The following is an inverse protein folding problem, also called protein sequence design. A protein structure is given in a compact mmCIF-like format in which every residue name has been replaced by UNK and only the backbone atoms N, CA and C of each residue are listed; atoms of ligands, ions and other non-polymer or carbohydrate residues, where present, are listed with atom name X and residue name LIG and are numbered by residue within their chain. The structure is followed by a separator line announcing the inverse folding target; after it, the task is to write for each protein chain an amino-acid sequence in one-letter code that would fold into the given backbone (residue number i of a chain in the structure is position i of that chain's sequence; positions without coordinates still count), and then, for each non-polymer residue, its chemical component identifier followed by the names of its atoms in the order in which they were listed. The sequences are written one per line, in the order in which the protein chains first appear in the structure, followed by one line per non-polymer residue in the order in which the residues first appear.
data_IF_942943088997
#
_entry.id   IF_942943088997
#
_cell.length_a   1.000
_cell.length_b   1.000
_cell.length_c   1.000
_cell.angle_alpha   90.00
_cell.angle_beta   90.00
_cell.angle_gamma   90.00
#
_symmetry.space_group_name_H-M   'P 1'
#
loop_
_entity.id
_entity.type
_entity.pdbx_description
1 polymer ?
#
# COMPACT_ATOMS: atom_id res chain seq x y z
N UNK A 1 13.51 -6.57 10.72
CA UNK A 1 12.69 -5.99 9.26
C UNK A 1 13.10 -6.21 8.17
N UNK A 2 12.60 -6.81 7.31
CA UNK A 2 13.19 -7.52 5.68
C UNK A 2 11.68 -6.95 5.02
N UNK A 3 12.30 -6.01 3.78
CA UNK A 3 11.85 -5.57 2.77
C UNK A 3 12.28 -5.24 1.29
N UNK A 4 11.65 -6.22 0.29
CA UNK A 4 12.46 -6.49 -0.69
C UNK A 4 13.90 -6.70 -0.35
N UNK A 5 14.98 -5.78 -0.69
CA UNK A 5 16.14 -5.80 -0.85
C UNK A 5 16.88 -4.79 0.46
N UNK A 6 16.07 -4.07 1.13
CA UNK A 6 16.42 -3.35 2.57
C UNK A 6 16.16 -4.51 3.80
N UNK A 7 17.52 -4.30 5.00
CA UNK A 7 17.34 -5.11 5.76
C UNK A 7 17.17 -3.84 6.75
N UNK A 8 16.24 -3.74 8.23
CA UNK A 8 16.23 -3.46 8.88
C UNK A 8 15.62 -3.23 10.24
N UNK A 9 15.85 -1.99 10.78
CA UNK A 9 15.05 -2.26 12.71
C UNK A 9 13.07 -1.58 12.47
N UNK A 10 13.07 -2.12 13.30
CA UNK A 10 11.54 -1.87 13.78
C UNK A 10 11.47 -1.77 14.97
N UNK A 11 10.72 -0.75 15.23
CA UNK A 11 10.18 -0.49 16.61
C UNK A 11 8.93 -0.03 16.74
N UNK A 12 8.62 -1.02 17.80
CA UNK A 12 6.69 -0.34 18.62
C UNK A 12 6.83 0.71 19.86
N UNK A 13 5.19 1.56 19.45
CA UNK A 13 5.19 1.98 20.89
C UNK A 13 4.89 0.83 22.03
N UNK A 14 5.19 1.90 23.13
CA UNK A 14 4.64 0.92 24.39
C UNK A 14 3.31 -0.13 24.58
N UNK A 15 2.22 0.16 23.55
CA UNK A 15 0.77 -0.72 23.82
C UNK A 15 0.80 -1.05 22.05
N UNK A 16 2.32 -1.19 21.25
CA UNK A 16 2.25 -2.71 20.35
C UNK A 16 1.06 -1.52 19.40
N UNK A 17 0.58 -0.71 19.04
CA UNK A 17 -0.63 -0.47 17.89
C UNK A 17 -0.14 0.54 17.27
N UNK A 18 1.02 1.19 17.33
CA UNK A 18 2.11 1.65 16.24
C UNK A 18 3.58 1.31 16.21
N UNK A 19 4.15 2.31 15.40
CA UNK A 19 5.72 1.70 15.36
C UNK A 19 6.18 2.46 13.56
N UNK A 20 7.38 2.22 14.00
CA UNK A 20 8.25 2.78 13.20
C UNK A 20 9.30 1.43 12.55
N UNK A 21 9.34 1.15 11.02
CA UNK A 21 9.95 0.47 10.30
C UNK A 21 11.38 0.94 9.91
N UNK A 22 12.57 1.50 9.72
CA UNK A 22 13.44 1.46 9.10
C UNK A 22 14.62 0.87 8.30
N UNK A 23 15.05 1.06 7.19
CA UNK A 23 16.18 0.66 6.73
C UNK A 23 17.18 1.62 5.47
N UNK A 24 18.25 1.22 5.26
CA UNK A 24 18.53 2.04 4.81
C UNK A 24 19.45 1.00 3.63
N UNK A 25 20.16 1.64 2.35
CA UNK A 25 20.50 0.69 1.01
C UNK A 25 21.77 1.55 0.58
N UNK A 26 22.81 0.93 -0.04
CA UNK A 26 23.93 1.96 -0.94
C UNK A 26 24.59 3.10 -0.02
N UNK A 27 25.08 2.49 1.60
CA UNK A 27 25.61 3.70 2.06
C UNK A 27 24.78 4.80 2.43
N UNK A 28 23.28 4.65 2.75
CA UNK A 28 22.93 5.58 3.22
C UNK A 28 21.73 6.29 1.90
N UNK A 29 22.18 5.94 0.70
CA UNK A 29 21.73 6.70 -0.10
C UNK A 29 20.15 6.60 -0.47
N UNK A 30 19.74 5.68 0.05
CA UNK A 30 18.47 5.16 -0.31
C UNK A 30 17.67 4.56 1.21
N UNK A 31 17.16 5.01 1.80
CA UNK A 31 16.02 4.87 2.70
C UNK A 31 14.85 4.83 2.46
N UNK A 32 14.15 3.15 3.14
CA UNK A 32 12.51 3.27 3.23
C UNK A 32 12.11 3.39 4.65
N UNK A 33 11.06 4.28 5.29
CA UNK A 33 10.60 4.68 6.54
C UNK A 33 9.31 3.95 6.24
N UNK A 34 8.45 2.96 7.31
CA UNK A 34 7.16 2.94 7.00
C UNK A 34 6.94 3.37 8.26
N UNK A 35 6.15 3.85 8.71
CA UNK A 35 5.40 4.26 10.09
C UNK A 35 4.00 3.68 10.35
N UNK A 36 3.59 3.60 11.08
CA UNK A 36 2.04 3.72 11.56
C UNK A 36 1.33 3.60 12.73
N UNK A 37 0.26 3.95 13.40
CA UNK A 37 -0.61 4.11 14.48
C UNK A 37 0.28 5.64 14.89
N UNK A 38 0.05 6.12 15.97
CA UNK A 38 0.26 7.45 16.56
C UNK A 38 1.50 7.93 15.85
N UNK A 39 2.72 6.89 15.86
CA UNK A 39 3.93 7.27 15.66
C UNK A 39 4.16 8.17 13.64
N UNK A 40 2.93 7.20 12.87
CA UNK A 40 2.90 8.16 11.69
C UNK A 40 2.94 9.30 11.51
N UNK A 41 2.14 9.72 12.57
CA UNK A 41 1.85 11.67 12.78
C UNK A 41 3.48 12.33 12.91
N UNK A 42 4.10 11.69 13.90
CA UNK A 42 5.01 12.10 14.10
C UNK A 42 6.23 12.26 12.94
N UNK A 43 6.38 11.57 12.79
CA UNK A 43 7.39 10.72 11.14
C UNK A 43 7.10 11.85 10.02
N UNK A 44 5.11 11.72 9.57
CA UNK A 44 4.93 12.94 8.42
C UNK A 44 5.47 13.51 9.10
N UNK A 45 5.45 14.67 10.57
CA UNK A 45 5.86 16.01 10.63
C UNK A 45 7.14 15.80 10.41
N UNK A 46 8.27 15.19 10.48
CA UNK A 46 9.46 15.55 10.53
C UNK A 46 9.86 15.32 9.07
N UNK A 47 9.42 14.40 8.39
CA UNK A 47 9.90 14.21 6.99
C UNK A 47 9.42 15.71 5.73
N UNK A 48 7.64 16.47 7.17
CA UNK A 48 7.54 17.46 6.64
C UNK A 48 8.41 18.57 6.72
N UNK A 49 8.87 18.85 7.88
CA UNK A 49 10.16 19.87 7.81
C UNK A 49 11.67 19.76 7.14
N UNK A 50 11.12 18.55 6.77
CA UNK A 50 12.94 18.04 5.68
C UNK A 50 12.47 18.82 4.00
N UNK A 51 11.26 18.67 4.04
CA UNK A 51 10.46 19.58 2.35
C UNK A 51 11.19 18.95 1.23
N UNK A 52 11.04 16.80 1.58
CA UNK A 52 11.38 15.82 1.06
C UNK A 52 10.50 16.63 -0.13
N UNK A 53 11.15 16.35 -1.48
CA UNK A 53 10.17 15.95 -2.66
C UNK A 53 9.33 14.87 -2.87
N UNK A 54 7.97 14.96 -2.80
CA UNK A 54 6.92 13.98 -2.72
C UNK A 54 6.38 13.96 -3.89
N UNK A 55 6.91 12.61 -5.16
CA UNK A 55 6.78 11.72 -5.99
C UNK A 55 5.76 11.39 -6.30
N UNK A 56 5.05 10.54 -5.61
CA UNK A 56 3.68 10.18 -4.94
C UNK A 56 3.06 10.37 -3.99
N UNK A 57 1.73 10.46 -3.77
CA UNK A 57 0.65 10.71 -2.88
C UNK A 57 -0.48 9.72 -3.24
N UNK A 58 -0.79 9.09 -1.85
CA UNK A 58 -2.09 8.43 -2.17
C UNK A 58 -2.92 8.67 -0.73
N UNK A 59 -4.17 9.28 -1.70
CA UNK A 59 -5.46 9.48 -0.17
C UNK A 59 -6.29 8.44 -0.23
N UNK A 60 -6.65 8.11 0.85
CA UNK A 60 -7.51 7.16 1.32
C UNK A 60 -8.84 7.42 1.81
N UNK A 61 -10.01 6.94 1.59
CA UNK A 61 -11.31 6.72 2.50
C UNK A 61 -11.46 5.61 2.50
N UNK A 62 -11.64 4.67 3.78
CA UNK A 62 -12.28 3.69 3.76
C UNK A 62 -13.77 3.43 4.95
N UNK A 63 -14.36 3.34 3.85
CA UNK A 63 -16.00 2.89 4.33
C UNK A 63 -16.32 1.38 4.99
N UNK A 64 -16.84 1.68 6.11
CA UNK A 64 -17.57 0.57 6.20
C UNK A 64 -19.04 0.63 6.31
N UNK A 65 -19.81 0.07 5.56
CA UNK A 65 -21.53 0.20 5.29
C UNK A 65 -22.17 -0.91 5.73
N UNK A 66 -23.65 -0.34 6.08
CA UNK A 66 -24.43 -0.86 6.93
C UNK A 66 -24.81 -2.51 6.35
N UNK A 67 -24.48 -2.48 5.04
CA UNK A 67 -25.02 -3.77 4.08
C UNK A 67 -23.99 -3.88 3.44
N UNK A 68 -23.95 -5.25 2.58
CA UNK A 68 -23.52 -5.48 1.79
C UNK A 68 -23.88 -4.29 0.38
N UNK A 69 -22.68 -4.20 -0.26
CA UNK A 69 -22.83 -3.25 -1.68
C UNK A 69 -22.81 -4.35 -2.53
N UNK A 70 -23.34 -4.00 -3.87
CA UNK A 70 -22.92 -4.50 -5.27
C UNK A 70 -21.39 -4.74 -5.44
N UNK A 71 -21.45 -6.18 -6.39
CA UNK A 71 -19.92 -6.19 -6.59
C UNK A 71 -19.30 -5.31 -7.38
N UNK A 72 -17.94 -5.51 -7.37
CA UNK A 72 -17.15 -4.24 -8.56
C UNK A 72 -17.89 -4.75 -9.88
N UNK A 73 -18.08 -5.80 -10.31
CA UNK A 73 -18.45 -6.52 -11.54
C UNK A 73 -19.97 -5.58 -11.85
N UNK A 74 -20.91 -5.80 -11.32
CA UNK A 74 -22.15 -4.77 -11.00
C UNK A 74 -22.08 -3.15 -11.16
N UNK A 75 -21.18 -2.97 -10.58
CA UNK A 75 -20.55 -1.47 -10.62
C UNK A 75 -19.61 -1.16 -11.88
N UNK A 76 -19.30 -1.82 -12.40
CA UNK A 76 -18.45 -1.36 -13.55
C UNK A 76 -19.31 -1.26 -14.64
N UNK A 77 -20.63 -2.50 -14.49
CA UNK A 77 -21.56 -2.89 -15.81
C UNK A 77 -22.70 -1.21 -15.74
N UNK A 78 -22.60 -0.58 -14.42
CA UNK A 78 -23.65 0.83 -14.43
C UNK A 78 -22.99 1.70 -15.05
N UNK A 79 -21.70 2.00 -14.90
CA UNK A 79 -20.62 3.01 -15.09
C UNK A 79 -20.73 3.92 -16.46
N UNK A 80 -21.02 4.78 -16.95
CA UNK A 80 -21.14 4.87 -18.29
C UNK A 80 -19.65 4.43 -19.11
N UNK A 81 -19.82 3.94 -20.00
CA UNK A 81 -18.97 3.01 -20.97
C UNK A 81 -17.95 4.40 -21.45
N UNK A 82 -18.80 5.72 -21.84
CA UNK A 82 -18.12 6.39 -22.75
C UNK A 82 -17.57 7.79 -22.40
N UNK A 83 -17.56 7.72 -21.39
CA UNK A 83 -16.95 9.09 -20.55
C UNK A 83 -15.29 8.69 -19.76
N UNK A 84 -15.12 8.20 -19.51
CA UNK A 84 -14.49 8.09 -18.89
C UNK A 84 -13.35 6.13 -18.80
N UNK A 85 -12.34 6.25 -18.56
CA UNK A 85 -11.49 4.82 -19.04
C UNK A 85 -11.88 4.21 -17.32
N UNK A 86 -12.44 3.24 -17.21
CA UNK A 86 -12.87 2.01 -16.16
C UNK A 86 -12.11 0.83 -16.42
N UNK A 87 -11.79 -0.19 -15.52
CA UNK A 87 -10.94 -1.59 -15.59
C UNK A 87 -11.02 -1.89 -14.19
N UNK A 88 -11.82 -3.66 -14.48
CA UNK A 88 -11.75 -3.63 -12.91
C UNK A 88 -10.69 -5.52 -13.16
N UNK A 89 -10.62 -5.75 -11.63
CA UNK A 89 -9.90 -6.86 -11.64
C UNK A 89 -10.98 -7.62 -10.66
N UNK A 90 -11.55 -8.87 -11.31
CA UNK A 90 -12.67 -9.50 -10.54
C UNK A 90 -11.93 -10.97 -10.33
N UNK A 91 -12.07 -11.15 -9.07
CA UNK A 91 -11.69 -12.84 -8.71
C UNK A 91 -12.95 -13.84 -9.01
N UNK A 92 -12.47 -15.28 -9.41
CA UNK A 92 -12.98 -16.04 -10.05
C UNK A 92 -14.48 -16.25 -9.14
N UNK A 93 -14.28 -16.68 -7.95
CA UNK A 93 -15.55 -16.62 -7.06
C UNK A 93 -15.99 -15.59 -6.82
N UNK A 94 -16.05 -14.31 -7.44
CA UNK A 94 -16.36 -13.19 -7.18
C UNK A 94 -16.97 -12.56 -5.97
N UNK A 95 -15.73 -12.91 -5.18
CA UNK A 95 -15.93 -12.19 -3.74
C UNK A 95 -14.52 -11.22 -3.14
N UNK A 96 -14.92 -9.88 -3.58
CA UNK A 96 -14.36 -8.48 -3.90
C UNK A 96 -13.93 -7.89 -5.02
N UNK A 97 -12.63 -8.11 -5.64
CA UNK A 97 -12.54 -7.37 -6.38
C UNK A 97 -11.94 -5.64 -6.28
N UNK A 98 -11.24 -4.77 -7.03
CA UNK A 98 -10.68 -3.75 -7.43
C UNK A 98 -11.42 -3.27 -8.87
N UNK A 99 -12.32 -1.84 -8.71
CA UNK A 99 -12.08 -1.24 -9.72
C UNK A 99 -11.20 -0.22 -9.71
N UNK A 100 -10.32 -0.03 -10.95
CA UNK A 100 -9.48 0.78 -11.48
C UNK A 100 -10.33 2.44 -12.27
N UNK A 101 -9.89 3.67 -12.31
CA UNK A 101 -10.76 4.69 -12.58
C UNK A 101 -9.45 5.87 -13.22
N UNK A 102 -9.45 5.84 -14.10
CA UNK A 102 -8.32 6.55 -15.03
C UNK A 102 -7.54 5.52 -15.34
N UNK A 103 -6.29 6.27 -15.52
CA UNK A 103 -4.90 5.03 -16.25
C UNK A 103 -4.54 5.55 -15.04
N UNK A 104 -3.09 4.05 -14.83
CA UNK A 104 -2.08 4.08 -14.19
C UNK A 104 -0.69 4.70 -14.82
N UNK A 105 -0.87 5.38 -15.77
CA UNK A 105 0.07 6.11 -16.03
C UNK A 105 -0.01 7.94 -15.83
N UNK A 106 -1.22 7.99 -15.10
CA UNK A 106 -1.54 9.88 -15.32
C UNK A 106 -1.19 9.90 -14.07
N UNK A 107 -1.42 11.43 -13.99
CA UNK A 107 -0.55 11.92 -12.67
C UNK A 107 -1.72 11.87 -12.06
N UNK A 108 -3.01 11.66 -12.02
CA UNK A 108 -3.64 11.01 -10.95
C UNK A 108 -4.69 9.88 -11.21
N UNK A 109 -5.11 8.94 -10.11
CA UNK A 109 -5.49 7.23 -10.43
C UNK A 109 -6.24 6.66 -9.62
N UNK A 110 -7.33 6.72 -9.76
CA UNK A 110 -8.33 6.13 -8.45
C UNK A 110 -8.07 4.34 -8.28
N UNK A 111 -8.58 4.15 -7.08
CA UNK A 111 -8.61 2.62 -6.57
C UNK A 111 -10.12 2.46 -6.17
N UNK A 112 -10.99 1.85 -6.42
CA UNK A 112 -12.23 1.47 -5.25
C UNK A 112 -12.34 -0.45 -5.34
N UNK A 113 -12.01 -0.42 -4.09
CA UNK A 113 -12.15 -2.06 -4.03
C UNK A 113 -12.32 -2.48 -2.73
N UNK A 114 -13.16 -3.66 -2.60
CA UNK A 114 -13.64 -4.93 -1.37
C UNK A 114 -12.28 -4.91 -0.61
N UNK A 115 -11.72 -3.84 0.69
CA UNK A 115 -10.95 -4.10 1.70
C UNK A 115 -11.34 -5.21 2.50
N UNK A 116 -12.43 -5.64 3.00
CA UNK A 116 -13.20 -6.32 3.84
C UNK A 116 -12.79 -8.08 2.71
N UNK A 117 -13.07 -8.28 1.81
CA UNK A 117 -12.22 -9.37 1.05
C UNK A 117 -10.53 -9.06 0.93
N UNK A 118 -9.74 -8.13 1.00
CA UNK A 118 -8.77 -8.20 0.87
C UNK A 118 -7.90 -8.53 2.35
N UNK A 119 -8.30 -7.87 3.62
CA UNK A 119 -8.18 -8.59 5.03
C UNK A 119 -8.59 -10.12 5.07
N UNK A 120 -9.54 -10.68 4.60
CA UNK A 120 -10.64 -11.73 4.60
C UNK A 120 -11.59 -11.93 5.49
N UNK A 121 -11.41 -13.27 6.84
CA UNK A 121 -12.10 -13.85 7.63
C UNK A 121 -13.03 -12.67 8.44
N UNK A 122 -12.20 -11.90 9.11
CA UNK A 122 -12.76 -10.81 10.09
C UNK A 122 -13.89 -9.84 9.43
N UNK A 123 -13.74 -9.82 8.35
CA UNK A 123 -14.89 -8.68 7.52
C UNK A 123 -15.33 -9.20 6.41
N UNK A 124 -16.64 -9.59 6.70
CA UNK A 124 -17.44 -10.05 5.56
C UNK A 124 -17.61 -8.95 3.90
N UNK A 125 -16.69 -9.91 3.04
CA UNK A 125 -17.21 -9.43 1.48
C UNK A 125 -18.06 -8.00 1.33
N UNK A 126 -17.82 -7.09 0.44
CA UNK A 126 -18.43 -5.86 -0.08
C UNK A 126 -19.07 -5.30 1.33
N UNK A 127 -18.86 -5.13 2.66
CA UNK A 127 -19.16 -4.41 3.51
C UNK A 127 -17.79 -3.38 4.10
N UNK A 128 -16.73 -3.66 3.30
CA UNK A 128 -15.58 -2.27 3.69
C UNK A 128 -14.95 -2.34 2.26
N UNK A 129 -14.92 -1.04 1.90
CA UNK A 129 -14.59 -0.76 0.84
C UNK A 129 -13.67 0.95 1.06
N UNK A 130 -12.88 0.40 0.71
CA UNK A 130 -11.61 1.46 -0.12
C UNK A 130 -11.79 2.15 -1.37
N UNK A 131 -11.87 3.41 -0.68
CA UNK A 131 -11.34 3.93 -2.05
C UNK A 131 -10.11 5.04 -1.87
N UNK A 132 -9.32 5.06 -3.13
CA UNK A 132 -7.81 5.12 -3.19
C UNK A 132 -7.64 6.45 -4.03
N UNK A 133 -7.10 7.38 -4.44
CA UNK A 133 -6.62 8.08 -5.07
C UNK A 133 -5.14 8.52 -5.26
N UNK A 134 -4.50 8.34 -5.67
CA UNK A 134 -3.08 7.98 -6.39
C UNK A 134 -2.67 8.92 -7.27
N UNK A 135 -2.11 10.13 -6.82
CA UNK A 135 -1.44 12.13 -7.52
C UNK A 135 0.00 11.09 -7.19
N UNK A 136 0.20 11.80 -8.50
CA UNK A 136 2.63 11.43 -8.92
C UNK A 136 2.46 13.38 -9.77
N UNK A 137 3.86 13.14 -9.62
CA UNK A 137 4.92 14.42 -9.94
C UNK A 137 4.60 15.68 -9.61
N UNK A 138 3.59 16.84 -10.28
CA UNK A 138 3.40 18.40 -9.80
C UNK A 138 2.52 18.11 -8.88
N UNK A 139 1.26 17.02 -9.08
CA UNK A 139 -0.12 17.03 -8.33
C UNK A 139 0.70 16.25 -6.90
N UNK A 140 1.39 15.69 -6.75
CA UNK A 140 1.70 15.09 -5.50
C UNK A 140 2.34 16.48 -4.91
N UNK A 141 3.23 16.56 -5.44
CA UNK A 141 4.15 17.89 -4.61
C UNK A 141 3.10 18.65 -4.29
N UNK A 142 2.27 19.29 -4.74
CA UNK A 142 0.91 20.46 -4.66
C UNK A 142 0.28 19.52 -3.68
N UNK A 143 -0.04 18.66 -3.34
CA UNK A 143 -0.90 17.89 -2.29
C UNK A 143 -0.13 17.89 -1.22
N UNK A 144 1.21 17.35 -1.14
CA UNK A 144 1.77 17.38 0.06
C UNK A 144 2.78 18.84 0.84
N UNK A 145 2.57 20.02 -0.20
CA UNK A 145 2.37 21.12 0.02
C UNK A 145 1.71 21.38 1.01
N UNK A 146 -0.03 20.95 0.69
CA UNK A 146 -1.00 21.34 1.17
C UNK A 146 -1.35 20.60 2.18
N UNK A 147 -1.08 19.17 2.35
CA UNK A 147 -1.18 18.26 3.46
C UNK A 147 -0.71 18.19 4.56
N UNK A 148 0.37 18.36 4.47
CA UNK A 148 1.90 18.02 5.61
C UNK A 148 2.66 19.70 5.54
N UNK A 149 2.78 20.36 4.86
CA UNK A 149 3.72 21.59 4.97
C UNK A 149 3.12 22.69 5.66
N UNK A 150 1.65 22.77 5.28
CA UNK A 150 0.99 23.77 5.97
C UNK A 150 0.49 24.04 7.40
N UNK A 151 1.09 23.75 8.33
CA UNK A 151 1.01 23.08 9.43
C UNK A 151 -0.79 22.50 10.09
N UNK A 152 -1.54 21.94 9.08
CA UNK A 152 -3.01 21.84 9.99
C UNK A 152 -3.12 20.77 10.61
N UNK A 153 -4.44 21.06 11.02
CA UNK A 153 -4.77 19.97 12.33
C UNK A 153 -5.23 18.66 11.52
N UNK A 154 -5.30 17.63 12.65
CA UNK A 154 -5.83 16.60 11.76
C UNK A 154 -7.52 16.90 11.09
N UNK A 155 -8.09 17.40 11.65
CA UNK A 155 -9.47 17.55 11.49
C UNK A 155 -9.60 18.61 9.86
N UNK A 156 -8.89 19.42 9.58
CA UNK A 156 -8.11 20.03 8.56
C UNK A 156 -7.50 18.78 7.42
N UNK A 157 -6.73 17.98 7.93
CA UNK A 157 -6.63 16.55 6.86
C UNK A 157 -7.06 15.98 6.64
N UNK A 158 -7.95 16.15 7.31
CA UNK A 158 -9.52 14.92 7.11
C UNK A 158 -10.11 15.02 6.38
N UNK A 159 -10.46 16.44 6.42
CA UNK A 159 -11.67 16.97 4.93
C UNK A 159 -11.17 17.10 3.82
N UNK A 160 -9.65 17.18 3.98
CA UNK A 160 -8.81 17.54 2.74
C UNK A 160 -8.90 16.19 1.93
N UNK A 161 -8.91 15.46 2.75
CA UNK A 161 -8.14 13.73 2.23
C UNK A 161 -9.71 13.51 1.37
N UNK A 162 -10.76 13.65 2.35
CA UNK A 162 -12.41 13.43 2.25
C UNK A 162 -12.73 14.36 0.74
N UNK A 163 -12.70 15.71 0.50
CA UNK A 163 -12.48 16.33 -0.43
C UNK A 163 -12.11 15.88 -1.55
N UNK A 164 -10.75 15.45 -2.10
CA UNK A 164 -9.72 15.39 -2.29
C UNK A 164 -10.16 14.11 -3.12
N UNK A 165 -10.89 12.66 -2.54
CA UNK A 165 -11.63 11.48 -2.63
C UNK A 165 -12.73 11.78 -3.40
N UNK A 166 -13.56 12.07 -2.87
CA UNK A 166 -14.89 12.77 -3.47
C UNK A 166 -15.06 12.94 -4.61
N UNK A 167 -14.52 14.53 -4.86
CA UNK A 167 -14.24 15.21 -5.72
C UNK A 167 -13.75 14.14 -7.26
N UNK A 168 -12.59 13.26 -6.75
CA UNK A 168 -12.14 12.67 -7.96
C UNK A 168 -12.85 11.50 -8.58
N UNK A 169 -13.86 10.78 -7.62
CA UNK A 169 -14.69 9.69 -7.87
C UNK A 169 -16.08 9.97 -8.56
N UNK A 170 -16.08 11.12 -8.05
CA UNK A 170 -17.34 12.27 -8.61
C UNK A 170 -17.86 12.73 -10.05
N UNK A 171 -16.04 13.03 -10.27
CA UNK A 171 -15.69 14.05 -11.42
C UNK A 171 -15.59 12.52 -12.22
N UNK A 172 -15.14 11.19 -12.40
CA UNK A 172 -15.25 10.36 -12.75
C UNK A 172 -16.86 9.19 -12.53
N UNK A 173 -17.47 9.48 -11.84
CA UNK A 173 -18.93 9.67 -12.59
C UNK A 173 -19.29 8.10 -11.32
N UNK A 174 -18.31 7.90 -10.91
CA UNK A 174 -18.29 7.00 -9.19
C UNK A 174 -18.69 7.28 -8.39
N UNK A 175 -19.89 6.66 -7.72
CA UNK A 175 -20.49 7.12 -5.99
C UNK A 175 -19.68 6.60 -5.47
N UNK A 176 -19.99 7.88 -4.31
CA UNK A 176 -19.51 7.59 -3.11
C UNK A 176 -20.23 7.62 -1.85
N UNK A 177 -20.52 6.95 -0.94
CA UNK A 177 -21.26 7.05 0.09
C UNK A 177 -21.22 7.60 1.55
N UNK A 178 -19.73 8.91 0.78
CA UNK A 178 -19.55 10.09 1.90
C UNK A 178 -19.49 11.47 1.35
N UNK A 179 -19.56 12.04 1.82
CA UNK A 179 -19.00 13.86 1.65
C UNK A 179 -18.59 14.26 2.68
N UNK A 180 -17.85 15.70 2.06
CA UNK A 180 -16.96 16.71 3.34
C UNK A 180 -18.28 17.59 3.80
N UNK A 181 -19.63 17.51 3.40
CA UNK A 181 -20.51 18.20 4.02
C UNK A 181 -20.75 17.41 5.24
N UNK A 182 -20.79 16.36 5.25
CA UNK A 182 -21.45 15.33 6.39
C UNK A 182 -20.28 14.96 7.54
N UNK A 183 -20.04 16.07 8.31
CA UNK A 183 -18.78 15.58 9.13
C UNK A 183 -18.85 15.04 10.31
N UNK A 184 -20.18 14.70 10.83
CA UNK A 184 -20.31 14.22 12.06
C UNK A 184 -20.93 12.52 11.92
N UNK A 185 -20.28 12.10 10.92
CA UNK A 185 -20.28 10.61 10.67
C UNK A 185 -19.24 9.79 10.34
N UNK A 186 -18.42 10.47 10.80
CA UNK A 186 -16.60 10.12 10.28
C UNK A 186 -15.97 9.48 11.58
N UNK A 187 -15.79 8.15 11.56
CA UNK A 187 -15.56 7.38 12.77
C UNK A 187 -14.32 7.44 12.14
N UNK A 188 -13.20 6.61 13.12
CA UNK A 188 -11.96 6.04 12.23
C UNK A 188 -12.77 4.44 12.51
N UNK A 189 -12.49 4.06 11.02
CA UNK A 189 -12.42 2.57 11.69
C UNK A 189 -10.63 1.74 11.49
N UNK A 190 -10.83 1.35 12.54
CA UNK A 190 -9.86 0.60 13.02
C UNK A 190 -9.95 -0.97 12.59
N UNK A 191 -9.12 -1.38 12.60
CA UNK A 191 -9.37 -3.22 12.21
C UNK A 191 -7.44 -3.08 12.46
N UNK A 192 -7.26 -4.79 12.98
CA UNK A 192 -6.07 -5.17 13.05
C UNK A 192 -4.90 -5.34 11.48
N UNK A 193 -4.19 -4.88 11.86
CA UNK A 193 -3.27 -4.90 10.91
C UNK A 193 -2.56 -6.34 10.81
N UNK A 194 -3.05 -7.32 9.77
CA UNK A 194 -3.26 -8.59 9.84
C UNK A 194 -1.66 -9.29 9.94
N UNK A 195 -1.70 -10.50 10.50
CA UNK A 195 -0.29 -10.61 10.32
C UNK A 195 -0.08 -11.85 9.41
N UNK A 196 1.04 -11.50 8.69
CA UNK A 196 1.00 -12.34 6.90
C UNK A 196 0.81 -13.98 7.37
N UNK A 197 0.22 -14.48 7.01
CA UNK A 197 -0.73 -16.00 7.39
C UNK A 197 0.20 -16.87 6.32
N UNK A 198 0.94 -17.58 6.37
CA UNK A 198 1.71 -18.36 5.91
C UNK A 198 0.89 -19.27 4.70
N UNK A 199 -0.43 -19.82 5.29
CA UNK A 199 -1.09 -20.06 4.70
C UNK A 199 -2.07 -19.98 3.61
N UNK A 200 -2.17 -18.55 3.42
CA UNK A 200 -2.44 -17.58 2.27
C UNK A 200 -1.85 -16.93 1.64
N UNK A 201 -0.41 -16.70 1.84
CA UNK A 201 0.80 -16.62 0.97
C UNK A 201 0.84 -17.89 0.17
N UNK A 202 0.69 -19.46 0.84
CA UNK A 202 1.03 -20.46 0.05
C UNK A 202 -0.55 -20.53 -1.36
N UNK A 203 -1.79 -20.03 -0.55
CA UNK A 203 -2.72 -19.91 -1.36
C UNK A 203 -2.62 -18.97 -2.90
N UNK A 204 -2.01 -18.09 -2.07
CA UNK A 204 -1.97 -16.78 -3.28
C UNK A 204 -0.88 -17.58 -4.23
N UNK A 205 0.52 -18.15 -4.05
CA UNK A 205 1.42 -18.74 -5.07
C UNK A 205 0.55 -19.77 -5.85
N UNK A 206 -0.62 -20.50 -5.06
CA UNK A 206 -1.05 -21.68 -5.89
C UNK A 206 -2.00 -21.25 -7.14
N UNK A 207 -2.91 -19.84 -6.92
CA UNK A 207 -3.66 -19.22 -7.43
C UNK A 207 -3.66 -18.47 -8.56
N UNK A 208 -2.33 -17.73 -7.93
CA UNK A 208 -1.48 -16.37 -8.71
C UNK A 208 -0.80 -16.84 -9.87
N UNK A 209 0.30 -17.36 -8.80
CA UNK A 209 1.94 -17.68 -9.70
C UNK A 209 2.04 -18.56 -10.53
N UNK A 210 1.30 -20.52 -9.79
CA UNK A 210 1.59 -21.23 -10.58
C UNK A 210 1.21 -21.52 -11.95
N UNK A 211 0.08 -20.67 -12.30
CA UNK A 211 -0.69 -20.58 -13.82
C UNK A 211 0.03 -20.21 -14.50
N UNK A 212 0.99 -19.16 -14.03
CA UNK A 212 1.94 -18.52 -15.01
C UNK A 212 3.56 -19.35 -14.97
N UNK A 213 3.53 -19.95 -13.67
CA UNK A 213 5.25 -20.92 -14.32
C UNK A 213 4.95 -21.81 -14.74
N UNK A 214 3.42 -22.45 -14.51
CA UNK A 214 3.50 -23.56 -15.73
C UNK A 214 3.49 -23.65 -16.74
N UNK A 215 2.42 -22.43 -17.39
CA UNK A 215 2.92 -21.91 -18.72
C UNK A 215 4.57 -22.08 -19.22
N UNK A 216 5.17 -21.08 -18.43
CA UNK A 216 6.39 -20.82 -18.27
C UNK A 216 7.61 -21.88 -18.85
N UNK A 217 6.84 -23.05 -17.80
CA UNK A 217 7.54 -24.33 -18.08
C UNK A 217 7.59 -24.89 -19.17
N UNK A 218 6.04 -25.20 -19.77
CA UNK A 218 5.85 -25.89 -21.13
C UNK A 218 5.82 -25.41 -22.27
N UNK A 219 6.76 -23.79 -22.20
CA UNK A 219 7.82 -23.05 -22.94
C UNK A 219 8.86 -23.58 -23.22
N UNK A 220 9.38 -23.87 -22.17
CA UNK A 220 10.75 -24.46 -22.52
C UNK A 220 11.85 -23.58 -21.09
N UNK A 221 11.22 -22.78 -20.91
CA UNK A 221 11.80 -21.64 -19.89
C UNK A 221 11.79 -22.34 -18.36
N UNK A 222 11.91 -23.19 -18.12
CA UNK A 222 11.92 -23.70 -16.84
C UNK A 222 12.91 -23.09 -16.27
N UNK A 223 14.34 -23.56 -16.52
CA UNK A 223 15.76 -22.85 -16.00
C UNK A 223 15.41 -21.26 -15.15
N UNK A 224 15.31 -20.61 -16.57
CA UNK A 224 14.94 -19.04 -16.60
C UNK A 224 14.03 -18.77 -15.26
N UNK A 225 13.28 -19.36 -15.08
CA UNK A 225 11.99 -19.33 -13.93
C UNK A 225 13.03 -19.77 -12.55
N UNK A 226 13.55 -21.04 -12.61
CA UNK A 226 14.28 -20.76 -11.44
C UNK A 226 15.11 -20.21 -11.16
N UNK A 227 16.69 -19.66 -11.92
CA UNK A 227 17.46 -18.40 -11.64
C UNK A 227 16.54 -17.07 -11.30
N UNK A 228 15.14 -16.70 -11.76
CA UNK A 228 14.32 -15.80 -11.93
C UNK A 228 13.52 -15.54 -10.38
N UNK A 229 13.68 -17.05 -9.73
CA UNK A 229 12.99 -16.97 -8.61
C UNK A 229 14.30 -17.53 -7.32
N UNK A 230 15.71 -17.25 -7.92
CA UNK A 230 16.66 -17.57 -6.68
C UNK A 230 16.61 -18.98 -6.05
N UNK A 231 16.19 -19.64 -7.02
CA UNK A 231 15.73 -20.97 -6.52
C UNK A 231 16.64 -22.16 -7.63
N UNK A 232 18.00 -22.63 -7.26
CA UNK A 232 18.71 -23.21 -8.03
C UNK A 232 18.18 -24.97 -7.31
N UNK A 233 18.59 -25.75 -8.52
CA UNK A 233 18.14 -27.14 -8.29
C UNK A 233 19.30 -28.01 -7.86
N UNK A 234 19.53 -28.63 -6.92
CA UNK A 234 20.68 -29.33 -6.81
C UNK A 234 20.30 -30.96 -6.57
N UNK A 235 20.88 -32.01 -7.44
CA UNK A 235 20.01 -33.43 -7.58
C UNK A 235 18.79 -33.31 -7.53
N UNK A 236 17.89 -32.41 -8.46
CA UNK A 236 16.43 -32.81 -8.36
C UNK A 236 15.98 -32.18 -7.40
N UNK A 237 16.24 -31.66 -6.65
CA UNK A 237 15.72 -30.90 -5.05
C UNK A 237 16.17 -29.31 -4.92
N UNK A 238 14.66 -28.59 -4.49
CA UNK A 238 15.42 -27.05 -4.75
C UNK A 238 15.71 -26.65 -3.42
N UNK A 239 16.90 -25.93 -4.11
CA UNK A 239 17.95 -25.13 -2.48
C UNK A 239 17.63 -23.64 -3.13
N UNK A 240 17.52 -23.02 -1.99
CA UNK A 240 17.70 -21.32 -1.90
C UNK A 240 19.16 -21.22 -1.75
N UNK A 241 20.03 -20.32 -2.37
CA UNK A 241 21.17 -19.88 -2.23
C UNK A 241 20.84 -19.05 -0.58
N UNK A 242 21.39 -19.66 0.71
CA UNK A 242 20.97 -18.87 1.68
C UNK A 242 21.57 -17.56 1.57
N UNK A 243 20.87 -16.30 1.77
CA UNK A 243 22.02 -14.64 1.19
C UNK A 243 22.13 -14.83 2.93
N UNK A 244 23.51 -14.80 2.54
CA UNK A 244 24.40 -14.29 3.90
C UNK A 244 24.31 -13.61 4.84
N UNK A 245 23.42 -14.04 5.95
CA UNK A 245 23.26 -14.10 7.40
C UNK A 245 24.28 -13.06 7.43
N UNK A 246 24.36 -11.19 7.61
CA UNK A 246 25.36 -10.05 8.03
C UNK A 246 25.48 -10.74 9.09
N UNK A 247 26.34 -10.97 10.11
CA UNK A 247 26.73 -11.21 11.83
C UNK A 247 26.74 -10.09 12.11
N UNK A 248 25.41 -10.16 13.15
CA UNK A 248 25.13 -9.56 14.24
C UNK A 248 26.28 -8.28 14.74
N UNK A 249 27.16 -9.17 14.82
CA UNK A 249 28.95 -8.32 15.00
C UNK A 249 29.29 -7.54 13.96
N UNK A 250 28.88 -7.73 12.92
CA UNK A 250 29.17 -6.37 11.78
C UNK A 250 28.21 -5.48 11.82
N UNK A 251 27.11 -5.74 12.26
CA UNK A 251 26.08 -4.19 12.61
C UNK A 251 26.65 -3.88 13.70
N UNK A 252 27.56 -3.99 14.60
CA UNK A 252 27.78 -3.01 15.68
C UNK A 252 28.63 -2.35 15.56
N UNK A 253 29.43 -2.36 14.15
CA UNK A 253 30.54 -0.91 13.80
C UNK A 253 30.03 0.40 13.92
N UNK A 254 28.49 0.49 13.54
CA UNK A 254 28.29 1.59 13.44
C UNK A 254 28.23 2.71 14.30
N UNK A 255 28.79 4.05 14.27
CA UNK A 255 29.22 5.06 15.46
C UNK A 255 27.51 5.45 16.26
N UNK A 256 27.50 5.73 16.96
CA UNK A 256 26.21 5.78 17.89
C UNK A 256 25.99 7.51 16.97
N UNK A 257 24.60 7.51 16.91
CA UNK A 257 23.82 8.58 16.25
C UNK A 257 24.31 10.03 16.52
N UNK A 258 25.08 10.08 17.76
CA UNK A 258 24.99 11.28 19.23
C UNK A 258 26.23 11.91 18.65
N UNK A 259 27.06 11.15 17.90
CA UNK A 259 28.67 12.13 17.52
C UNK A 259 27.95 13.25 17.11
N UNK A 260 28.23 14.53 17.24
CA UNK A 260 27.97 15.52 16.78
C UNK A 260 29.02 16.31 15.63
N UNK A 261 28.81 15.68 14.42
CA UNK A 261 29.85 16.16 13.40
C UNK A 261 29.62 17.44 13.01
N UNK A 262 30.13 19.02 13.41
CA UNK A 262 29.65 20.16 12.72
C UNK A 262 30.20 19.60 11.25
N UNK A 263 29.76 19.55 9.97
CA UNK A 263 30.14 19.59 8.58
C UNK A 263 30.27 21.05 8.38
N UNK A 264 31.52 21.09 8.01
CA UNK A 264 31.98 22.60 6.88
C UNK A 264 31.73 21.93 5.44
#
# INVERSE_FOLDING_TARGET
WRFRDYVGQRRHDGDGRGGVAFAEKDHGRLGICQAWGALSNIVGRALAKRRLKATRVDLQVTVLHNRSQPAVRDLLDSLPADVHKYTAIVPLNHEGGTLYVGSRSSDAFGRLYDKGAELGADIPPRVLWRYEVEYKRKLAVALADQIWYNDRSLSQMRTYVLAHVEEFFQKHQVPTPFSVSNRHNHSLVRYATRVQDSAKTLKWLTEQVQPAVLRLVHEGHAERITEALGIRMLDGVPHFEAVEEIPAEQLLLWPPLDSGAQWC
#
